data_IF_939226572408
#
_entry.id   IF_939226572408
#
_cell.length_a   1.000
_cell.length_b   1.000
_cell.length_c   1.000
_cell.angle_alpha   90.00
_cell.angle_beta   90.00
_cell.angle_gamma   90.00
#
_symmetry.space_group_name_H-M   'P 1'
#
loop_
_entity.id
_entity.type
_entity.pdbx_description
1 polymer ?
#
# COMPACT_ATOMS: atom_id res chain seq x y z
N UNK A 1 27.29 29.89 -20.90
CA UNK A 1 28.31 29.19 -19.49
C UNK A 1 27.71 29.20 -18.45
N UNK A 2 27.27 30.56 -18.20
CA UNK A 2 26.81 31.09 -16.65
C UNK A 2 25.15 30.18 -16.38
N UNK A 3 24.91 29.99 -17.66
CA UNK A 3 22.85 29.94 -17.22
C UNK A 3 23.24 27.92 -17.50
N UNK A 4 24.53 27.24 -17.80
CA UNK A 4 24.71 26.00 -17.55
C UNK A 4 24.86 25.23 -15.97
N UNK A 5 25.79 26.50 -15.42
CA UNK A 5 26.19 26.41 -14.32
C UNK A 5 24.98 26.58 -13.19
N UNK A 6 23.90 27.34 -13.70
CA UNK A 6 23.32 27.33 -12.87
C UNK A 6 22.07 26.30 -13.24
N UNK A 7 21.78 25.71 -14.13
CA UNK A 7 21.21 24.51 -14.59
C UNK A 7 21.81 23.24 -13.99
N UNK A 8 23.03 23.08 -14.28
CA UNK A 8 23.56 21.71 -13.26
C UNK A 8 23.32 21.86 -11.43
N UNK A 9 23.51 23.18 -11.32
CA UNK A 9 23.20 23.12 -10.10
C UNK A 9 22.03 22.81 -8.97
N UNK A 10 20.69 23.72 -9.92
CA UNK A 10 19.65 23.11 -9.76
C UNK A 10 19.54 21.50 -9.48
N UNK A 11 19.83 21.21 -10.79
CA UNK A 11 19.98 19.75 -10.66
C UNK A 11 20.12 19.05 -9.20
N UNK A 12 21.60 19.15 -9.77
CA UNK A 12 22.09 18.63 -8.11
C UNK A 12 21.89 19.18 -6.78
N UNK A 13 20.98 19.59 -6.63
CA UNK A 13 20.00 20.21 -5.45
C UNK A 13 19.03 19.74 -5.39
N UNK A 14 18.20 19.00 -6.28
CA UNK A 14 16.96 18.49 -6.50
C UNK A 14 17.44 17.23 -5.90
N UNK A 15 18.56 16.23 -6.53
CA UNK A 15 19.15 15.34 -6.57
C UNK A 15 19.40 14.96 -4.74
N UNK A 16 19.99 15.96 -4.54
CA UNK A 16 20.20 16.73 -2.78
C UNK A 16 18.98 16.26 -1.85
N UNK A 17 17.96 16.96 -2.31
CA UNK A 17 16.60 16.87 -1.76
C UNK A 17 16.12 15.72 -1.65
N UNK A 18 15.69 15.10 -2.71
CA UNK A 18 15.56 13.48 -3.03
C UNK A 18 15.93 12.35 -2.21
N UNK A 19 17.58 12.46 -2.19
CA UNK A 19 18.15 11.46 -1.55
C UNK A 19 18.28 11.56 -0.01
N UNK A 20 17.87 13.09 0.50
CA UNK A 20 17.36 12.86 1.70
C UNK A 20 15.92 12.81 2.05
N UNK A 21 14.71 12.73 1.35
CA UNK A 21 13.33 12.65 1.82
C UNK A 21 13.49 11.15 2.11
N UNK A 22 12.26 11.32 3.74
CA UNK A 22 12.02 9.78 3.62
C UNK A 22 11.32 8.72 2.63
N UNK A 23 12.06 7.50 2.77
CA UNK A 23 11.63 6.24 1.90
C UNK A 23 10.12 5.68 2.14
N UNK A 24 10.02 6.09 3.58
CA UNK A 24 8.58 5.73 3.73
C UNK A 24 7.39 6.79 4.39
N UNK A 25 6.17 6.74 3.99
CA UNK A 25 5.14 7.40 4.43
C UNK A 25 4.42 6.21 5.38
N UNK A 26 3.60 7.10 6.61
CA UNK A 26 2.47 6.57 7.31
C UNK A 26 1.31 7.00 7.03
N UNK A 27 0.32 6.10 7.22
CA UNK A 27 -1.18 6.94 6.01
C UNK A 27 -2.21 6.00 7.87
N UNK A 28 -2.75 7.08 8.48
CA UNK A 28 -3.60 6.35 9.31
C UNK A 28 -5.13 7.12 9.09
N UNK A 29 -6.32 5.96 9.11
CA UNK A 29 -7.50 6.07 8.86
C UNK A 29 -7.90 5.44 9.96
N UNK A 30 -9.08 6.37 10.74
CA UNK A 30 -10.29 5.57 11.83
C UNK A 30 -11.38 5.28 11.49
N UNK A 31 -12.34 4.52 11.57
CA UNK A 31 -13.90 4.57 11.47
C UNK A 31 -13.95 4.31 12.68
N UNK A 32 -15.13 4.22 13.58
CA UNK A 32 -16.13 3.76 14.44
C UNK A 32 -17.14 2.31 14.09
N UNK A 33 -17.03 1.47 14.44
CA UNK A 33 -17.83 0.33 13.62
C UNK A 33 -18.55 -0.74 14.80
N UNK A 34 -19.96 -0.06 14.83
CA UNK A 34 -20.87 -0.53 15.90
C UNK A 34 -21.16 -1.96 16.51
N UNK A 35 -20.03 -2.99 16.61
CA UNK A 35 -19.88 -4.31 16.17
C UNK A 35 -19.10 -5.32 17.11
N UNK A 36 -19.38 -5.89 17.69
CA UNK A 36 -18.23 -6.47 18.76
C UNK A 36 -16.88 -7.05 17.90
N UNK A 37 -15.82 -6.64 18.86
CA UNK A 37 -14.66 -6.60 18.07
C UNK A 37 -14.07 -8.04 17.41
N UNK A 38 -14.52 -9.33 18.23
CA UNK A 38 -14.32 -10.34 17.74
C UNK A 38 -14.45 -10.49 16.42
N UNK A 39 -15.92 -10.14 16.17
CA UNK A 39 -16.91 -9.99 15.15
C UNK A 39 -16.08 -9.33 13.58
N UNK A 40 -15.30 -7.96 13.93
CA UNK A 40 -14.45 -7.29 13.13
C UNK A 40 -13.01 -7.39 12.85
N UNK A 41 -12.56 -8.35 13.63
CA UNK A 41 -11.00 -9.32 14.02
C UNK A 41 -11.41 -10.14 13.62
N UNK A 42 -12.41 -10.74 13.25
CA UNK A 42 -12.54 -11.93 12.03
C UNK A 42 -12.32 -11.91 10.78
N UNK A 43 -13.12 -10.38 10.24
CA UNK A 43 -12.80 -10.30 9.20
C UNK A 43 -11.65 -9.58 8.46
N UNK A 44 -10.79 -8.58 9.65
CA UNK A 44 -9.71 -7.67 9.12
C UNK A 44 -8.96 -8.39 8.93
N UNK A 45 -8.66 -9.42 10.25
CA UNK A 45 -7.44 -10.28 10.10
C UNK A 45 -7.41 -11.70 8.69
N UNK A 46 -8.62 -11.92 8.46
CA UNK A 46 -8.63 -12.96 7.35
C UNK A 46 -7.91 -11.93 6.23
N UNK A 47 -7.32 -12.10 5.43
CA UNK A 47 -7.10 -11.32 4.22
C UNK A 47 -8.03 -11.88 3.08
N UNK A 48 -8.56 -13.14 3.04
CA UNK A 48 -9.63 -13.64 2.34
C UNK A 48 -10.99 -12.53 1.97
N UNK A 49 -10.87 -12.26 2.93
CA UNK A 49 -12.48 -10.98 2.98
C UNK A 49 -11.61 -9.38 2.43
N UNK A 50 -10.66 -9.48 2.08
CA UNK A 50 -9.81 -8.40 1.97
C UNK A 50 -10.04 -7.76 0.92
N UNK A 51 -10.11 -8.48 -0.06
CA UNK A 51 -10.97 -8.44 -1.78
C UNK A 51 -12.26 -7.65 -1.69
N UNK A 52 -13.14 -8.03 -0.93
CA UNK A 52 -14.42 -7.68 -0.61
C UNK A 52 -14.71 -6.19 -0.24
N UNK A 53 -14.11 -5.58 0.32
CA UNK A 53 -13.94 -3.92 0.81
C UNK A 53 -12.93 -3.00 0.63
N UNK A 54 -11.94 -3.84 0.28
CA UNK A 54 -10.77 -3.24 -0.44
C UNK A 54 -11.44 -2.00 -2.10
N UNK A 55 -11.24 -0.47 -1.68
CA UNK A 55 -11.33 0.20 -2.72
C UNK A 55 -10.75 -0.24 -4.09
N UNK A 56 -9.63 -0.60 -4.37
CA UNK A 56 -8.74 -0.78 -5.17
C UNK A 56 -9.15 -1.80 -6.06
N UNK A 57 -9.50 -3.08 -5.79
CA UNK A 57 -10.58 -3.78 -6.02
C UNK A 57 -11.52 -3.24 -6.97
N UNK A 58 -12.17 -2.37 -6.77
CA UNK A 58 -13.34 -1.86 -7.71
C UNK A 58 -12.72 -0.86 -8.04
N UNK A 59 -11.32 0.08 -8.01
CA UNK A 59 -10.80 0.67 -9.15
C UNK A 59 -9.96 -0.06 -10.14
N UNK A 60 -9.83 -1.37 -10.05
CA UNK A 60 -9.16 -2.60 -10.99
C UNK A 60 -10.12 -3.85 -10.81
N UNK A 61 -11.21 -3.98 -11.44
CA UNK A 61 -11.65 -5.21 -11.75
C UNK A 61 -11.08 -6.27 -12.04
N UNK A 62 -10.53 -6.16 -12.92
CA UNK A 62 -9.99 -7.03 -13.67
C UNK A 62 -8.05 -7.45 -12.88
N UNK A 63 -8.17 -6.82 -12.30
CA UNK A 63 -6.75 -7.45 -11.22
C UNK A 63 -6.46 -8.67 -10.67
N UNK A 64 -5.45 -9.56 -10.68
CA UNK A 64 -5.63 -10.52 -9.98
C UNK A 64 -5.06 -10.18 -8.68
N UNK A 65 -5.46 -11.31 -7.68
CA UNK A 65 -5.21 -11.36 -6.58
C UNK A 65 -5.15 -12.44 -6.18
N UNK A 66 -4.20 -13.10 -4.99
CA UNK A 66 -3.33 -14.59 -5.01
C UNK A 66 -3.16 -14.28 -3.51
N UNK A 67 -3.71 -15.22 -2.63
CA UNK A 67 -3.85 -15.23 -1.25
C UNK A 67 -2.88 -16.77 -1.04
N UNK A 68 -2.05 -16.07 0.25
CA UNK A 68 -1.04 -17.27 1.28
C UNK A 68 -0.89 -17.10 2.55
N UNK A 69 -0.57 -18.22 2.77
CA UNK A 69 -0.33 -18.50 4.35
C UNK A 69 -1.56 -18.47 5.06
N UNK A 70 -1.90 -19.25 6.38
CA UNK A 70 -2.78 -19.43 7.59
C UNK A 70 -3.46 -18.28 7.62
N UNK A 71 -4.87 -18.01 7.11
CA UNK A 71 -5.68 -16.96 7.68
C UNK A 71 -5.45 -16.42 9.44
N UNK A 72 -5.63 -15.20 9.63
CA UNK A 72 -5.56 -14.51 10.74
C UNK A 72 -4.31 -14.98 11.86
N UNK A 73 -2.78 -15.55 10.96
CA UNK A 73 -2.22 -15.50 11.80
C UNK A 73 -0.83 -14.30 11.10
N UNK A 74 0.54 -14.28 11.81
CA UNK A 74 1.84 -13.79 11.13
C UNK A 74 1.82 -14.52 10.10
N UNK A 75 1.83 -13.59 8.84
CA UNK A 75 2.62 -14.19 7.80
C UNK A 75 1.04 -14.64 6.18
N UNK A 76 0.28 -14.20 7.06
CA UNK A 76 -1.17 -14.40 6.18
C UNK A 76 -1.11 -13.23 5.00
N UNK A 77 -1.03 -13.01 4.04
CA UNK A 77 -0.47 -12.25 2.89
C UNK A 77 -2.07 -12.44 1.65
N UNK A 78 -1.71 -10.96 1.38
CA UNK A 78 -2.40 -10.76 0.18
C UNK A 78 -1.59 -10.12 -0.91
N UNK A 79 -1.32 -10.52 -2.34
CA UNK A 79 -1.28 -10.35 -3.48
C UNK A 79 -1.57 -9.39 -4.53
N UNK A 80 -1.60 -8.61 -5.57
CA UNK A 80 -2.07 -8.27 -6.28
C UNK A 80 -1.10 -7.66 -7.63
N UNK A 81 -2.19 -8.11 -8.57
CA UNK A 81 -1.35 -7.44 -9.93
C UNK A 81 -2.65 -6.79 -10.64
N UNK A 82 -2.53 -5.24 -11.31
CA UNK A 82 -3.34 -4.74 -11.96
C UNK A 82 -2.75 -3.47 -12.66
N UNK A 83 -3.74 -3.48 -13.91
CA UNK A 83 -3.36 -2.15 -14.59
C UNK A 83 -3.20 -0.94 -13.87
N UNK A 84 -4.27 -0.48 -13.26
CA UNK A 84 -4.43 0.79 -12.69
C UNK A 84 -4.07 0.69 -11.38
N UNK A 85 -4.23 -0.18 -10.84
CA UNK A 85 -3.47 -0.42 -9.21
C UNK A 85 -2.16 -0.90 -8.94
N UNK A 86 -1.18 -1.11 -9.74
CA UNK A 86 -0.25 -1.80 -10.00
C UNK A 86 0.04 -3.28 -9.68
N UNK A 87 1.20 -3.64 -8.83
CA UNK A 87 1.66 -4.49 -8.40
C UNK A 87 1.90 -4.13 -6.96
N UNK A 88 1.39 -5.34 -5.91
CA UNK A 88 1.86 -5.41 -4.89
C UNK A 88 1.59 -5.90 -3.32
N UNK A 89 1.62 -6.39 -2.41
CA UNK A 89 1.41 -7.24 -1.07
C UNK A 89 0.92 -6.45 0.04
N UNK A 90 0.14 -7.01 0.86
CA UNK A 90 -0.27 -6.53 2.46
C UNK A 90 0.12 -8.54 3.12
N UNK A 91 0.56 -7.80 4.08
CA UNK A 91 1.09 -8.84 5.03
C UNK A 91 0.20 -9.02 6.11
N UNK A 92 -0.08 -9.74 6.42
CA UNK A 92 -0.37 -9.75 8.12
C UNK A 92 0.77 -10.34 9.01
N UNK A 93 1.25 -9.07 10.02
CA UNK A 93 2.35 -8.98 10.72
C UNK A 93 1.80 -9.77 12.46
#
# INVERSE_FOLDING_TARGET
MIFVYIFAGLIVLLLLLAALMPKGFNIEKSVVINNPVDAVMSRVGDLNYYSKWNPWQQMDPSAKSTITGTPKTPGHRYAWEGKKVGMGSLTLL
#
